data_IF_908448123017
#
_entry.id   IF_908448123017
#
_cell.length_a   1.000
_cell.length_b   1.000
_cell.length_c   1.000
_cell.angle_alpha   90.00
_cell.angle_beta   90.00
_cell.angle_gamma   90.00
#
_symmetry.space_group_name_H-M   'P 1'
#
loop_
_entity.id
_entity.type
_entity.pdbx_description
1 polymer ?
#
# COMPACT_ATOMS: atom_id res chain seq x y z
N UNK A 1 0.92 5.32 39.20
CA UNK A 1 1.52 6.28 39.50
C UNK A 1 3.13 6.13 39.34
N UNK A 2 3.75 6.47 38.01
CA UNK A 2 5.25 6.44 38.16
C UNK A 2 5.95 7.46 38.65
N UNK A 3 7.07 7.00 39.64
CA UNK A 3 6.89 7.95 40.95
C UNK A 3 8.18 9.26 40.68
N UNK A 4 9.48 8.65 39.50
CA UNK A 4 10.37 9.16 39.13
C UNK A 4 10.37 10.63 37.66
N UNK A 5 8.95 10.47 36.90
CA UNK A 5 8.26 11.62 36.54
C UNK A 5 8.42 12.91 36.74
N UNK A 6 9.46 13.61 36.17
CA UNK A 6 9.15 15.37 36.14
C UNK A 6 8.38 16.17 35.56
N UNK A 7 8.58 17.24 35.97
CA UNK A 7 7.74 18.07 34.76
C UNK A 7 7.62 18.29 33.79
N UNK A 8 6.50 18.10 32.58
CA UNK A 8 6.95 17.77 31.45
C UNK A 8 7.44 16.38 30.79
N UNK A 9 7.40 15.59 31.47
CA UNK A 9 8.25 14.27 31.19
C UNK A 9 6.76 13.21 31.05
N UNK A 10 6.87 12.18 30.18
CA UNK A 10 6.01 11.08 30.09
C UNK A 10 6.43 9.91 29.53
N UNK A 11 6.08 8.72 29.99
CA UNK A 11 6.23 7.52 29.32
C UNK A 11 4.77 6.59 29.02
N UNK A 12 5.68 6.55 27.92
CA UNK A 12 4.26 5.26 26.75
C UNK A 12 3.19 6.60 27.02
N UNK A 13 3.35 7.81 26.85
CA UNK A 13 2.41 8.85 26.66
C UNK A 13 1.53 9.17 27.55
N UNK A 14 1.89 9.05 28.83
CA UNK A 14 1.43 8.96 30.04
C UNK A 14 2.31 10.11 31.05
N UNK A 15 1.62 11.31 31.46
CA UNK A 15 2.71 12.02 32.44
C UNK A 15 2.51 11.48 34.22
N UNK A 16 2.54 12.42 34.83
CA UNK A 16 3.05 11.71 36.48
C UNK A 16 1.57 11.74 37.12
N UNK A 17 0.59 12.73 36.74
CA UNK A 17 -0.72 12.72 36.86
C UNK A 17 -1.39 11.71 36.31
N UNK A 18 -0.81 11.08 35.79
CA UNK A 18 -2.25 10.53 34.81
C UNK A 18 -2.64 10.73 33.36
N UNK A 19 -2.10 12.17 32.86
CA UNK A 19 -2.80 12.99 31.94
C UNK A 19 -2.27 12.68 30.53
N UNK A 20 -2.64 12.79 29.11
CA UNK A 20 -2.12 11.80 28.14
C UNK A 20 -1.87 13.69 27.93
N UNK A 21 -0.01 14.02 27.73
CA UNK A 21 0.52 14.83 26.97
C UNK A 21 0.18 15.32 25.88
N UNK A 22 0.37 14.60 25.10
CA UNK A 22 0.54 14.48 23.87
C UNK A 22 -0.23 12.87 23.10
N UNK A 23 -1.75 13.61 21.93
CA UNK A 23 -2.26 12.89 21.52
C UNK A 23 -1.70 13.08 19.59
N UNK A 24 -1.59 11.93 18.93
CA UNK A 24 -1.38 12.24 17.54
C UNK A 24 -2.34 11.32 16.85
N UNK A 25 -2.83 12.76 16.01
CA UNK A 25 -3.65 12.57 14.73
C UNK A 25 -3.17 12.57 13.54
N UNK A 26 -3.52 11.83 12.70
CA UNK A 26 -3.29 11.78 10.95
C UNK A 26 -2.53 10.31 11.00
N UNK A 27 -2.33 10.24 10.28
CA UNK A 27 -1.24 8.91 10.03
C UNK A 27 -0.10 8.93 8.79
N UNK A 28 1.31 8.47 10.40
CA UNK A 28 2.74 8.91 9.80
C UNK A 28 2.95 7.65 9.04
N UNK A 29 4.36 7.78 8.07
CA UNK A 29 4.96 6.98 7.34
C UNK A 29 4.47 5.29 7.61
N UNK A 30 4.79 4.92 8.58
CA UNK A 30 4.54 3.58 9.48
C UNK A 30 3.24 3.12 9.01
N UNK A 31 2.16 3.96 9.25
CA UNK A 31 0.54 3.88 9.94
C UNK A 31 -0.15 3.96 8.37
N UNK A 32 0.42 4.60 7.45
CA UNK A 32 -0.63 4.94 6.58
C UNK A 32 -1.18 4.21 5.65
N UNK A 33 -0.26 3.07 5.59
CA UNK A 33 -0.48 1.86 4.95
C UNK A 33 -0.60 2.33 3.48
N UNK A 34 -0.74 3.02 2.87
CA UNK A 34 -0.27 3.49 1.49
C UNK A 34 1.04 3.60 0.84
N UNK A 35 2.09 3.31 1.48
CA UNK A 35 3.15 3.51 1.16
C UNK A 35 2.96 2.62 -0.51
N UNK A 36 4.07 3.65 -0.82
CA UNK A 36 5.03 4.40 -1.12
C UNK A 36 4.30 5.56 -1.39
N UNK A 37 2.80 5.32 -2.08
CA UNK A 37 1.74 6.29 -2.46
C UNK A 37 1.61 7.74 -1.79
N UNK A 38 2.34 8.40 -1.83
CA UNK A 38 1.83 9.75 -0.73
C UNK A 38 0.61 10.65 -1.71
N UNK A 39 -0.28 11.50 -0.81
CA UNK A 39 -1.22 12.34 -0.87
C UNK A 39 -2.74 11.30 -1.07
N UNK A 40 -2.73 10.37 -0.66
CA UNK A 40 -4.25 9.64 -0.47
C UNK A 40 -4.57 10.18 0.84
N UNK A 41 -6.13 11.02 0.68
CA UNK A 41 -6.56 11.00 2.07
C UNK A 41 -7.55 10.30 3.19
N UNK A 42 -7.38 10.04 3.92
CA UNK A 42 -7.95 9.00 4.68
C UNK A 42 -9.20 9.67 5.80
N UNK A 43 -10.12 10.75 5.23
CA UNK A 43 -10.69 11.62 5.70
C UNK A 43 -11.68 11.41 6.68
N UNK A 44 -12.15 10.21 6.59
CA UNK A 44 -13.10 9.55 7.85
C UNK A 44 -11.93 9.31 8.70
N UNK A 45 -10.85 8.73 8.67
CA UNK A 45 -10.15 8.27 9.81
C UNK A 45 -9.96 9.37 10.00
N UNK A 46 -8.92 10.44 9.74
CA UNK A 46 -8.51 11.11 10.44
C UNK A 46 -9.56 12.55 11.33
N UNK A 47 -11.08 12.46 10.53
CA UNK A 47 -11.87 12.75 11.31
C UNK A 47 -12.22 12.37 12.84
N UNK A 48 -12.14 11.12 12.84
CA UNK A 48 -12.75 10.08 13.42
C UNK A 48 -11.39 10.33 15.23
N UNK A 49 -10.19 10.14 14.58
CA UNK A 49 -8.85 10.90 15.30
C UNK A 49 -8.92 12.22 15.76
N UNK A 50 -9.51 13.03 15.36
CA UNK A 50 -10.06 14.33 15.80
C UNK A 50 -11.17 14.62 16.46
N UNK A 51 -12.12 13.79 16.67
CA UNK A 51 -13.20 13.94 17.86
C UNK A 51 -12.28 13.12 18.75
N UNK A 52 -11.88 11.81 18.79
CA UNK A 52 -11.41 11.40 19.74
C UNK A 52 -10.61 12.05 20.86
N UNK A 53 -9.63 12.74 20.12
CA UNK A 53 -8.71 13.83 20.89
C UNK A 53 -9.43 14.56 21.16
N UNK A 54 -10.61 14.74 20.81
CA UNK A 54 -11.76 16.53 21.41
C UNK A 54 -12.12 15.71 23.10
N UNK A 55 -12.01 14.19 23.61
CA UNK A 55 -12.20 13.85 24.38
C UNK A 55 -11.19 13.98 25.66
N UNK A 56 -9.80 14.53 25.28
CA UNK A 56 -8.62 14.94 26.45
C UNK A 56 -8.67 16.72 26.42
N UNK A 57 -9.47 17.31 27.31
CA UNK A 57 -9.35 18.90 27.29
C UNK A 57 -7.71 19.04 27.72
N UNK A 58 -7.36 18.35 27.97
CA UNK A 58 -5.64 18.46 28.34
C UNK A 58 -4.33 18.19 27.62
N UNK A 59 -4.83 17.46 26.47
CA UNK A 59 -3.62 17.29 25.66
C UNK A 59 -3.22 17.96 24.54
N UNK A 60 -1.85 18.23 24.31
CA UNK A 60 -1.24 18.75 23.55
C UNK A 60 -1.16 18.00 21.81
N UNK A 61 -2.17 18.70 20.82
CA UNK A 61 -2.41 17.53 19.47
C UNK A 61 -0.53 17.69 18.83
N UNK A 62 -0.31 16.56 18.44
CA UNK A 62 0.96 15.82 17.01
C UNK A 62 -0.08 15.80 16.28
N UNK A 63 -0.28 16.46 15.01
CA UNK A 63 -0.16 16.24 13.99
C UNK A 63 0.76 15.77 12.70
N UNK A 64 0.23 14.69 11.96
CA UNK A 64 0.98 13.63 11.18
C UNK A 64 0.13 13.89 10.10
N UNK A 65 0.86 14.23 8.88
CA UNK A 65 0.55 13.99 7.22
C UNK A 65 1.58 13.80 6.52
N UNK A 66 1.19 12.39 5.50
CA UNK A 66 2.24 11.94 4.99
C UNK A 66 2.45 12.81 3.93
N UNK A 67 1.60 13.39 3.32
CA UNK A 67 1.60 14.93 2.44
C UNK A 67 1.37 16.06 2.90
N UNK A 68 2.23 16.99 3.21
CA UNK A 68 2.20 18.22 3.35
C UNK A 68 1.17 19.41 2.90
N UNK A 69 0.74 18.71 1.64
CA UNK A 69 -0.53 19.54 0.71
C UNK A 69 -2.01 18.37 0.67
N UNK A 70 -1.97 18.34 2.01
CA UNK A 70 -3.23 17.48 1.97
C UNK A 70 -4.74 18.43 1.95
N UNK A 71 -5.19 19.11 0.86
CA UNK A 71 -6.07 20.23 1.22
C UNK A 71 -7.42 20.09 1.88
N UNK A 72 -7.87 18.08 2.09
CA UNK A 72 -9.03 17.96 2.81
C UNK A 72 -8.69 17.85 4.44
N UNK A 73 -8.09 17.33 4.56
CA UNK A 73 -7.16 17.40 6.28
C UNK A 73 -6.66 18.57 6.49
N UNK A 74 -6.51 19.31 6.15
CA UNK A 74 -6.24 20.54 6.87
C UNK A 74 -7.47 21.77 6.63
N UNK A 75 -8.52 21.33 5.88
CA UNK A 75 -9.16 22.21 5.43
C UNK A 75 -10.35 21.27 6.93
N UNK A 76 -10.66 20.01 7.32
CA UNK A 76 -11.48 19.43 8.51
C UNK A 76 -10.34 19.85 9.42
N UNK A 77 -9.34 20.09 10.01
CA UNK A 77 -8.38 20.24 10.68
C UNK A 77 -8.89 22.00 11.21
N UNK A 78 -9.11 22.48 10.37
CA UNK A 78 -9.15 24.18 10.28
C UNK A 78 -10.72 24.20 11.26
N UNK A 79 -11.78 23.67 10.50
CA UNK A 79 -13.29 23.38 11.13
C UNK A 79 -13.54 22.68 12.28
N UNK A 80 -12.23 21.74 12.99
CA UNK A 80 -12.10 21.37 13.89
C UNK A 80 -11.97 22.62 15.36
N UNK A 81 -10.69 23.32 14.24
CA UNK A 81 -10.52 24.15 15.27
C UNK A 81 -11.46 25.66 15.66
N UNK A 82 -11.88 25.91 14.56
CA UNK A 82 -12.95 26.79 14.77
C UNK A 82 -14.51 25.95 15.94
N UNK A 83 -14.92 25.11 15.24
CA UNK A 83 -15.86 24.21 16.28
C UNK A 83 -15.41 22.69 16.44
N UNK A 84 -14.92 22.37 17.39
CA UNK A 84 -14.66 21.04 18.33
C UNK A 84 -16.14 20.25 18.19
N UNK A 85 -16.04 19.01 17.22
CA UNK A 85 -17.48 18.57 17.42
C UNK A 85 -17.33 17.03 18.17
N UNK A 86 -18.46 16.51 18.73
CA UNK A 86 -18.66 15.35 19.03
C UNK A 86 -19.68 14.54 18.68
N UNK A 87 -19.41 13.00 18.70
CA UNK A 87 -20.86 12.56 18.05
C UNK A 87 -20.70 12.19 16.12
N UNK A 88 -21.57 11.17 16.60
CA UNK A 88 -21.11 10.67 15.15
C UNK A 88 -21.89 12.03 13.74
N UNK A 89 -22.92 12.79 14.59
CA UNK A 89 -23.62 13.95 13.46
C UNK A 89 -22.79 14.97 13.44
N UNK A 90 -21.74 15.21 14.50
CA UNK A 90 -20.83 16.60 14.24
C UNK A 90 -20.07 16.55 13.55
N UNK A 91 -19.53 15.14 13.70
CA UNK A 91 -18.24 13.99 12.57
C UNK A 91 -18.82 14.28 10.90
N UNK A 92 -20.19 13.96 10.66
CA UNK A 92 -20.73 13.64 9.44
C UNK A 92 -20.61 15.00 8.81
N UNK A 93 -21.30 16.29 9.81
CA UNK A 93 -21.37 17.34 9.53
C UNK A 93 -20.25 18.44 8.49
N UNK A 94 -19.05 17.88 9.64
CA UNK A 94 -17.97 18.64 9.41
C UNK A 94 -17.29 17.99 8.38
N UNK A 95 -17.27 16.57 7.87
CA UNK A 95 -16.73 15.92 7.07
C UNK A 95 -17.49 16.45 5.35
N UNK A 96 -18.84 17.28 5.58
CA UNK A 96 -19.68 17.65 4.55
C UNK A 96 -19.51 18.83 4.45
N UNK A 97 -19.63 19.69 5.14
CA UNK A 97 -18.57 21.76 5.35
C UNK A 97 -17.39 21.10 4.32
N UNK A 98 -16.15 20.78 4.70
CA UNK A 98 -15.23 20.31 3.83
C UNK A 98 -15.53 19.55 2.28
N UNK A 99 -16.19 18.61 2.36
CA UNK A 99 -16.77 17.75 0.77
C UNK A 99 -17.26 19.46 0.11
N UNK A 100 -18.01 20.00 0.44
CA UNK A 100 -18.80 20.74 -0.02
C UNK A 100 -18.10 21.78 0.04
N UNK A 101 -16.94 22.30 0.11
CA UNK A 101 -15.61 23.59 -0.09
C UNK A 101 -15.20 22.89 -1.40
N UNK A 102 -14.46 21.45 -1.71
CA UNK A 102 -13.93 21.26 -2.46
C UNK A 102 -14.94 20.52 -3.76
N UNK A 103 -16.15 20.33 -3.36
CA UNK A 103 -16.67 19.90 -4.89
C UNK A 103 -18.31 20.65 -5.44
N UNK A 104 -18.53 21.98 -4.28
CA UNK A 104 -19.91 22.66 -3.84
C UNK A 104 -20.85 21.47 -3.53
N UNK A 105 -22.09 22.74 -2.67
CA UNK A 105 -22.61 22.09 -2.43
C UNK A 105 -23.43 21.02 -2.99
N UNK A 106 -23.95 20.76 -4.10
CA UNK A 106 -24.64 19.89 -4.68
C UNK A 106 -23.82 18.63 -5.18
N UNK A 107 -22.52 18.55 -4.93
CA UNK A 107 -21.51 17.08 -4.71
C UNK A 107 -21.25 17.11 -3.64
N UNK A 108 -21.50 17.33 -2.88
CA UNK A 108 -20.31 16.88 -1.60
C UNK A 108 -20.89 15.70 -1.35
N UNK A 109 -21.58 15.15 -0.71
CA UNK A 109 -22.47 13.61 -0.62
C UNK A 109 -21.71 12.49 -1.86
N UNK A 110 -21.14 13.02 -3.16
CA UNK A 110 -20.22 12.36 -3.95
C UNK A 110 -18.72 12.03 -3.88
N UNK A 111 -18.16 13.20 -3.12
CA UNK A 111 -17.22 13.54 -3.05
C UNK A 111 -16.89 12.39 -1.80
N UNK A 112 -17.74 13.03 -0.57
CA UNK A 112 -17.61 11.91 0.39
C UNK A 112 -17.94 10.64 0.32
N UNK A 113 -18.54 10.45 -0.62
CA UNK A 113 -18.59 8.70 -0.88
C UNK A 113 -17.58 7.99 -2.12
N UNK A 114 -16.74 9.27 -2.53
CA UNK A 114 -15.11 9.00 -2.72
C UNK A 114 -14.42 8.35 -1.85
N UNK A 115 -14.48 9.69 -0.48
CA UNK A 115 -13.40 9.57 0.55
C UNK A 115 -13.55 7.93 1.38
N UNK A 116 -15.11 7.78 1.45
CA UNK A 116 -15.54 6.55 2.47
C UNK A 116 -14.82 5.25 1.64
N UNK A 117 -14.81 5.75 0.14
CA UNK A 117 -14.42 4.01 -0.32
C UNK A 117 -12.70 4.00 -0.49
N UNK A 118 -12.11 5.39 0.07
CA UNK A 118 -10.87 5.35 0.06
C UNK A 118 -10.42 4.44 1.55
N UNK A 119 -11.20 5.61 2.44
CA UNK A 119 -10.97 4.84 3.88
C UNK A 119 -11.22 3.37 4.14
N UNK A 120 -12.50 2.59 3.36
CA UNK A 120 -12.69 1.11 3.17
C UNK A 120 -11.33 0.85 2.61
N UNK A 121 -11.12 0.84 1.59
CA UNK A 121 -9.92 0.56 0.85
C UNK A 121 -8.73 0.18 1.34
N UNK A 122 -8.32 1.53 2.40
CA UNK A 122 -6.78 1.32 3.19
C UNK A 122 -7.19 0.29 4.69
N UNK A 123 -8.41 0.51 5.22
CA UNK A 123 -8.81 0.12 6.44
C UNK A 123 -8.72 -1.48 5.65
N UNK A 124 -9.04 -2.30 4.89
CA UNK A 124 -9.14 -3.63 4.66
C UNK A 124 -7.86 -3.96 4.83
N UNK A 125 -6.67 -3.36 4.08
CA UNK A 125 -5.46 -3.46 3.97
C UNK A 125 -4.82 -3.53 5.27
N UNK A 126 -5.53 -2.49 6.15
CA UNK A 126 -4.87 -2.56 7.67
C UNK A 126 -5.16 -3.38 8.26
N UNK A 127 -6.81 -4.23 8.49
CA UNK A 127 -6.92 -5.08 8.51
C UNK A 127 -6.29 -6.63 9.01
N UNK A 128 -5.22 -6.45 7.99
CA UNK A 128 -4.37 -7.88 8.01
C UNK A 128 -3.52 -7.87 9.36
N UNK A 129 -3.63 -6.68 10.38
CA UNK A 129 -2.66 -6.99 11.23
C UNK A 129 -1.43 -6.79 11.01
N UNK A 130 -0.48 -6.82 12.52
CA UNK A 130 0.98 -6.89 12.82
C UNK A 130 1.71 -5.69 11.87
N UNK A 131 2.37 -6.11 11.85
CA UNK A 131 3.34 -4.84 10.91
C UNK A 131 3.35 -4.25 9.64
N UNK A 132 3.46 -3.28 9.23
CA UNK A 132 2.75 -2.59 8.31
C UNK A 132 3.25 -2.77 6.65
N UNK A 133 2.98 -4.37 6.34
CA UNK A 133 3.09 -4.79 5.25
C UNK A 133 3.25 -4.01 3.78
N UNK A 134 3.14 -2.93 3.90
CA UNK A 134 2.89 -2.07 2.49
C UNK A 134 3.89 -1.50 2.83
N UNK A 135 4.55 -0.72 4.08
CA UNK A 135 6.17 -0.99 3.94
C UNK A 135 7.16 -1.83 3.90
N UNK A 136 6.74 -2.77 4.42
CA UNK A 136 8.02 -3.85 4.98
C UNK A 136 8.21 -4.78 3.63
N UNK A 137 7.06 -5.13 3.03
CA UNK A 137 7.41 -6.15 2.11
C UNK A 137 7.64 -4.98 0.40
N UNK A 138 6.86 -3.99 0.26
CA UNK A 138 6.57 -3.14 -0.34
C UNK A 138 8.00 -2.55 -0.64
N UNK A 139 8.65 -1.54 0.31
CA UNK A 139 9.67 -1.18 0.29
C UNK A 139 10.96 -1.80 0.75
N UNK A 140 10.64 -2.04 1.68
CA UNK A 140 12.03 -2.79 2.92
C UNK A 140 12.63 -3.77 2.03
N UNK A 141 11.48 -4.73 1.37
CA UNK A 141 11.81 -6.26 1.01
C UNK A 141 11.55 -5.40 -0.73
N UNK A 142 11.69 -5.12 -1.00
CA UNK A 142 11.46 -4.39 -2.77
C UNK A 142 10.55 -5.20 -3.02
N UNK A 143 9.51 -5.83 -2.63
CA UNK A 143 8.21 -6.25 -3.64
C UNK A 143 7.83 -5.22 -5.11
N UNK A 144 8.36 -4.42 -4.85
CA UNK A 144 7.43 -2.91 -5.91
C UNK A 144 8.70 -3.47 -7.19
N UNK A 145 9.79 -3.16 -6.78
CA UNK A 145 11.10 -3.75 -7.85
C UNK A 145 11.49 -4.26 -8.24
N UNK A 146 11.24 -5.75 -7.21
CA UNK A 146 11.94 -7.01 -7.06
C UNK A 146 11.17 -7.79 -8.25
N UNK A 147 12.12 -8.65 -9.43
CA UNK A 147 11.16 -9.46 -10.50
C UNK A 147 10.36 -10.68 -9.67
N UNK A 148 9.27 -11.19 -10.28
CA UNK A 148 8.99 -12.40 -9.42
C UNK A 148 9.48 -13.53 -10.80
N UNK A 149 10.02 -14.51 -10.09
CA UNK A 149 11.18 -15.70 -10.67
C UNK A 149 11.37 -16.69 -9.87
N UNK A 150 10.63 -17.82 -10.77
CA UNK A 150 10.67 -19.21 -9.74
C UNK A 150 12.35 -19.99 -9.56
N UNK A 151 13.58 -19.10 -9.87
CA UNK A 151 14.54 -19.43 -9.69
C UNK A 151 15.18 -18.23 -9.04
N UNK A 152 15.41 -17.48 -8.33
CA UNK A 152 15.80 -15.97 -7.97
C UNK A 152 17.10 -16.35 -7.54
N UNK A 153 17.55 -17.24 -7.35
CA UNK A 153 19.33 -17.53 -6.88
C UNK A 153 20.06 -17.86 -8.47
N UNK A 154 19.18 -17.85 -8.85
CA UNK A 154 19.74 -18.29 -10.64
C UNK A 154 20.04 -17.11 -11.16
N UNK A 155 19.67 -15.81 -10.87
CA UNK A 155 20.28 -14.45 -11.63
C UNK A 155 21.60 -13.39 -11.56
N UNK A 156 21.38 -13.27 -12.66
CA UNK A 156 22.79 -12.49 -12.24
C UNK A 156 23.15 -11.50 -11.67
N UNK A 157 24.06 -11.04 -11.19
CA UNK A 157 23.91 -10.17 -10.78
C UNK A 157 23.73 -8.42 -11.09
N UNK A 158 23.16 -8.09 -12.55
CA UNK A 158 23.51 -6.57 -13.55
C UNK A 158 21.38 -7.10 -13.43
N UNK A 159 20.98 -8.67 -12.85
CA UNK A 159 19.67 -8.61 -12.39
C UNK A 159 18.90 -8.78 -10.81
N UNK A 160 20.19 -8.76 -10.10
CA UNK A 160 19.99 -8.40 -8.72
C UNK A 160 20.46 -7.35 -7.67
N UNK A 161 21.60 -7.11 -8.37
CA UNK A 161 22.23 -5.71 -7.25
C UNK A 161 21.34 -4.65 -7.10
N UNK A 162 20.35 -4.29 -8.52
CA UNK A 162 19.88 -2.91 -7.94
C UNK A 162 18.93 -3.12 -7.22
N UNK A 163 18.23 -4.20 -7.09
CA UNK A 163 17.14 -4.21 -5.15
C UNK A 163 18.10 -4.78 -4.29
N UNK A 164 18.54 -6.18 -4.27
CA UNK A 164 19.33 -6.85 -2.99
C UNK A 164 19.98 -5.88 -2.13
N UNK A 165 20.87 -4.93 -2.57
CA UNK A 165 21.35 -4.75 -2.17
C UNK A 165 20.93 -3.36 -0.91
N UNK A 166 19.49 -3.32 -1.20
CA UNK A 166 18.67 -1.95 -0.80
C UNK A 166 17.68 -3.01 0.38
N UNK A 167 17.53 -4.39 0.52
CA UNK A 167 17.00 -5.65 1.22
C UNK A 167 16.84 -5.45 2.68
N UNK A 168 16.01 -5.13 3.29
CA UNK A 168 16.04 -5.27 5.00
C UNK A 168 16.17 -6.77 5.07
N UNK A 169 17.38 -6.76 6.77
CA UNK A 169 17.23 -8.25 7.13
C UNK A 169 17.62 -9.25 6.48
N UNK A 170 18.07 -9.89 5.87
CA UNK A 170 18.49 -10.94 5.11
C UNK A 170 19.35 -11.50 5.79
N UNK A 171 19.71 -12.89 6.43
CA UNK A 171 20.81 -13.20 6.95
C UNK A 171 21.16 -14.41 6.05
N UNK A 172 21.15 -14.80 5.48
CA UNK A 172 21.66 -15.61 3.83
C UNK A 172 20.69 -15.17 2.46
N UNK A 173 21.36 -15.49 1.51
CA UNK A 173 20.99 -15.47 0.49
C UNK A 173 19.51 -15.98 -0.01
N UNK A 174 19.24 -17.08 0.62
CA UNK A 174 18.01 -18.13 0.76
C UNK A 174 16.57 -16.96 1.33
N UNK A 175 16.78 -16.66 2.35
CA UNK A 175 15.89 -15.64 2.98
C UNK A 175 15.79 -14.28 2.23
N UNK A 176 16.97 -14.22 1.54
CA UNK A 176 16.62 -12.54 1.00
C UNK A 176 15.51 -12.77 -0.56
N UNK A 177 16.03 -14.36 -1.06
CA UNK A 177 15.50 -14.83 -2.22
C UNK A 177 13.43 -15.46 -1.63
N UNK A 178 13.02 -15.25 -0.63
CA UNK A 178 12.00 -15.42 0.15
C UNK A 178 11.19 -13.93 -0.07
N UNK A 179 10.30 -14.13 -0.48
CA UNK A 179 9.27 -12.98 -0.93
C UNK A 179 8.51 -12.45 0.31
N UNK A 180 8.06 -13.70 1.46
CA UNK A 180 6.95 -13.49 2.69
C UNK A 180 8.19 -13.45 3.57
N UNK A 181 9.53 -13.19 3.41
CA UNK A 181 10.34 -12.94 4.90
C UNK A 181 10.37 -11.72 4.68
N UNK A 182 9.18 -11.14 5.77
CA UNK A 182 9.23 -9.61 5.87
C UNK A 182 10.41 -9.47 7.39
N UNK A 183 11.35 -9.37 6.74
CA UNK A 183 12.31 -9.03 8.16
C UNK A 183 12.96 -10.10 9.23
N UNK A 184 12.35 -11.01 9.12
CA UNK A 184 12.35 -12.53 9.91
C UNK A 184 11.20 -12.79 10.45
N UNK A 185 9.76 -11.82 10.30
CA UNK A 185 8.41 -12.35 10.34
C UNK A 185 7.63 -12.86 9.15
N UNK A 186 7.24 -14.19 9.29
CA UNK A 186 6.32 -14.52 8.39
C UNK A 186 4.83 -14.14 9.02
N UNK A 187 4.30 -12.55 8.48
CA UNK A 187 3.40 -11.91 8.93
C UNK A 187 2.17 -12.83 7.65
N UNK A 188 2.49 -13.28 6.45
CA UNK A 188 1.54 -13.96 5.67
C UNK A 188 2.23 -15.06 5.10
N UNK A 189 2.06 -16.02 5.87
CA UNK A 189 2.35 -17.42 5.77
C UNK A 189 1.28 -18.52 5.45
N UNK A 190 1.86 -19.83 4.15
CA UNK A 190 0.46 -20.66 3.98
C UNK A 190 -0.15 -20.13 3.41
N UNK A 191 -1.28 -21.33 2.95
CA UNK A 191 -2.43 -21.33 2.38
C UNK A 191 -3.30 -20.26 2.75
N UNK A 192 -3.35 -19.91 3.99
CA UNK A 192 -4.79 -19.35 4.96
C UNK A 192 -4.05 -18.01 4.84
N UNK A 193 -2.93 -17.64 5.29
CA UNK A 193 -2.40 -16.05 5.30
C UNK A 193 -2.29 -16.00 4.00
N UNK A 194 -2.30 -16.19 3.29
CA UNK A 194 -1.72 -16.17 1.93
C UNK A 194 -3.41 -15.66 1.11
N UNK A 195 -4.27 -16.54 1.22
CA UNK A 195 -5.88 -16.29 1.29
C UNK A 195 -6.39 -14.83 1.60
N UNK A 196 -6.37 -14.97 3.15
CA UNK A 196 -6.66 -13.76 3.97
C UNK A 196 -5.99 -12.24 3.46
N UNK A 197 -4.90 -12.49 3.06
CA UNK A 197 -4.02 -11.29 2.81
C UNK A 197 -4.69 -11.19 1.21
N UNK A 198 -4.82 -11.62 0.40
CA UNK A 198 -4.98 -11.98 -0.48
C UNK A 198 -6.97 -11.23 -0.94
N UNK A 199 -7.75 -11.94 -0.33
CA UNK A 199 -9.06 -11.10 -0.44
C UNK A 199 -9.34 -9.61 0.20
N UNK A 200 -8.48 -9.61 1.10
CA UNK A 200 -8.63 -8.05 1.62
C UNK A 200 -7.92 -7.09 0.65
N UNK A 201 -6.59 -7.24 0.46
CA UNK A 201 -6.29 -7.05 -1.32
C UNK A 201 -7.27 -6.53 -2.63
N UNK A 202 -7.63 -7.70 -2.31
CA UNK A 202 -9.04 -7.45 -3.32
C UNK A 202 -10.07 -6.73 -3.47
N UNK A 203 -10.46 -7.05 -2.02
CA UNK A 203 -11.67 -5.90 -1.60
C UNK A 203 -11.20 -4.43 -1.52
N UNK A 204 -9.78 -4.15 -1.23
CA UNK A 204 -9.33 -2.88 -1.34
C UNK A 204 -8.53 -2.32 -2.58
N UNK A 205 -8.25 -2.98 -3.83
CA UNK A 205 -8.21 -3.00 -4.89
C UNK A 205 -9.85 -2.83 -5.82
N UNK A 206 -10.97 -3.37 -5.45
CA UNK A 206 -12.43 -3.23 -5.74
C UNK A 206 -12.75 -1.66 -5.33
N UNK A 207 -12.83 -1.25 -4.07
CA UNK A 207 -13.01 -0.11 -3.46
C UNK A 207 -12.07 1.06 -4.11
N UNK A 208 -10.86 0.80 -4.76
CA UNK A 208 -10.18 1.94 -4.93
C UNK A 208 -10.86 2.04 -6.61
N UNK A 209 -10.94 1.09 -7.48
CA UNK A 209 -11.94 1.14 -8.95
C UNK A 209 -12.94 1.60 -8.92
N UNK A 210 -13.90 1.61 -8.20
CA UNK A 210 -15.53 2.22 -7.81
C UNK A 210 -15.19 3.37 -7.24
N UNK A 211 -13.37 3.89 -6.26
CA UNK A 211 -13.62 5.49 -5.91
C UNK A 211 -13.26 6.32 -7.22
N UNK A 212 -12.17 5.68 -7.92
CA UNK A 212 -11.71 6.23 -9.03
C UNK A 212 -12.58 6.45 -10.09
N UNK A 213 -13.62 5.74 -10.37
CA UNK A 213 -14.77 5.61 -11.36
C UNK A 213 -15.47 6.28 -10.74
N UNK A 214 -16.02 6.97 -9.70
CA UNK A 214 -16.83 7.93 -9.45
C UNK A 214 -16.43 9.30 -9.07
N UNK A 215 -15.19 9.30 -8.95
CA UNK A 215 -13.98 10.91 -8.91
C UNK A 215 -14.03 11.06 -10.47
N UNK A 216 -13.84 9.88 -11.48
CA UNK A 216 -13.98 10.60 -12.94
C UNK A 216 -14.88 11.10 -13.47
N UNK A 217 -16.25 10.58 -12.57
CA UNK A 217 -17.84 10.94 -12.79
C UNK A 217 -17.89 12.42 -12.82
N UNK A 218 -17.25 12.35 -10.96
CA UNK A 218 -17.58 13.90 -10.39
C UNK A 218 -16.50 14.73 -10.52
N UNK A 219 -15.46 14.71 -11.60
CA UNK A 219 -14.00 15.89 -12.07
C UNK A 219 -14.87 16.09 -12.93
N UNK A 220 -15.82 16.06 -13.71
CA UNK A 220 -17.04 17.22 -15.26
C UNK A 220 -17.44 18.36 -14.34
N UNK A 221 -18.49 17.81 -12.54
CA UNK A 221 -19.12 18.29 -11.87
C UNK A 221 -18.75 19.57 -11.17
N UNK A 222 -17.58 19.16 -10.72
CA UNK A 222 -16.89 19.96 -10.22
C UNK A 222 -16.18 21.48 -10.29
N UNK A 223 -15.62 22.27 -9.95
CA UNK A 223 -14.95 23.71 -10.41
C UNK A 223 -13.25 23.28 -9.80
N UNK A 224 -12.63 22.85 -9.17
CA UNK A 224 -11.40 21.85 -8.60
C UNK A 224 -11.18 20.75 -9.55
N UNK A 225 -11.20 20.64 -10.85
CA UNK A 225 -10.69 19.77 -11.62
C UNK A 225 -9.24 19.33 -11.47
N UNK A 226 -8.14 20.08 -11.13
CA UNK A 226 -6.95 19.35 -10.63
C UNK A 226 -7.16 19.24 -9.88
N UNK A 227 -8.04 19.05 -8.60
CA UNK A 227 -7.88 18.41 -7.49
C UNK A 227 -8.55 17.03 -8.00
N UNK A 228 -9.52 16.41 -8.81
CA UNK A 228 -9.83 15.38 -8.86
C UNK A 228 -9.08 14.65 -9.31
N UNK A 229 -8.09 15.35 -10.55
CA UNK A 229 -7.16 14.33 -11.45
C UNK A 229 -6.20 13.96 -10.49
N UNK A 230 -5.61 15.12 -9.87
CA UNK A 230 -4.64 14.26 -8.91
C UNK A 230 -4.55 13.23 -7.66
N UNK A 231 -5.91 13.75 -7.66
CA UNK A 231 -6.64 12.24 -6.00
C UNK A 231 -6.53 11.39 -7.22
N UNK A 232 -7.53 11.57 -8.38
CA UNK A 232 -7.62 10.00 -9.48
C UNK A 232 -6.16 9.34 -9.51
N UNK A 233 -5.28 10.24 -9.91
CA UNK A 233 -3.95 9.28 -10.39
C UNK A 233 -3.11 8.77 -9.02
N UNK A 234 -3.46 9.51 -7.76
CA UNK A 234 -2.85 9.21 -6.66
C UNK A 234 -3.42 7.85 -6.21
N UNK A 235 -4.84 7.44 -6.37
CA UNK A 235 -6.07 6.39 -6.49
C UNK A 235 -5.23 5.38 -7.22
N UNK A 236 -4.85 5.43 -8.55
CA UNK A 236 -4.44 4.51 -9.84
C UNK A 236 -3.59 3.78 -9.07
N UNK A 237 -2.36 4.46 -9.08
CA UNK A 237 -1.17 4.84 -8.11
C UNK A 237 -0.92 3.51 -7.15
N UNK A 238 -1.70 3.75 -6.20
CA UNK A 238 -1.99 2.92 -5.07
C UNK A 238 -2.88 1.82 -5.11
N UNK A 239 -3.86 1.63 -6.35
CA UNK A 239 -4.76 0.04 -7.31
C UNK A 239 -3.27 -0.67 -7.53
N UNK A 240 -2.37 0.19 -8.11
CA UNK A 240 -1.27 -0.90 -8.63
C UNK A 240 -0.02 -1.34 -7.76
N UNK A 241 -0.24 -0.10 -6.30
CA UNK A 241 0.63 -0.81 -5.44
C UNK A 241 0.04 -2.42 -4.53
N UNK A 242 -1.49 -1.57 -4.25
CA UNK A 242 -1.94 -3.31 -3.85
C UNK A 242 -1.95 -4.42 -4.97
N UNK A 243 -2.06 -3.91 -6.12
CA UNK A 243 -1.87 -5.52 -7.20
C UNK A 243 -0.95 -5.94 -7.09
N UNK A 244 0.48 -5.22 -7.22
CA UNK A 244 1.53 -5.71 -6.98
C UNK A 244 2.09 -6.82 -5.28
N UNK A 245 1.36 -5.87 -4.16
CA UNK A 245 1.48 -6.80 -2.87
C UNK A 245 0.48 -7.96 -3.13
N UNK A 246 -0.30 -7.94 -3.85
CA UNK A 246 -1.37 -9.38 -3.91
C UNK A 246 -0.58 -10.03 -4.93
N UNK A 247 -0.26 -10.32 -5.86
CA UNK A 247 0.43 -10.72 -6.97
C UNK A 247 1.73 -11.36 -6.30
N UNK A 248 2.71 -10.39 -5.76
CA UNK A 248 3.69 -11.01 -4.90
C UNK A 248 3.79 -11.91 -3.54
N UNK A 249 2.34 -11.96 -3.25
CA UNK A 249 2.20 -12.80 -2.02
C UNK A 249 1.25 -13.79 -3.04
N UNK A 250 0.82 -14.18 -3.69
CA UNK A 250 0.00 -15.37 -4.48
C UNK A 250 1.24 -16.26 -5.05
N UNK A 251 2.43 -15.30 -5.68
CA UNK A 251 3.36 -15.97 -6.39
C UNK A 251 3.99 -16.62 -5.18
N UNK A 252 4.60 -16.25 -4.30
CA UNK A 252 5.23 -16.38 -3.54
C UNK A 252 4.51 -17.93 -3.14
N UNK A 253 2.98 -17.82 -2.50
CA UNK A 253 2.41 -19.17 -1.90
C UNK A 253 2.36 -20.68 -3.25
N UNK A 254 2.43 -20.22 -4.15
CA UNK A 254 2.40 -20.66 -5.26
C UNK A 254 3.74 -21.86 -5.69
N UNK A 255 5.04 -20.70 -5.46
CA UNK A 255 6.38 -21.47 -5.02
C UNK A 255 6.43 -22.14 -4.08
N UNK A 256 5.89 -21.91 -2.58
CA UNK A 256 6.30 -22.79 -1.50
C UNK A 256 5.47 -23.65 -1.76
N UNK A 257 4.57 -24.04 -2.15
CA UNK A 257 3.66 -25.73 -2.80
C UNK A 257 4.08 -26.29 -3.84
N UNK A 258 4.71 -25.94 -4.17
CA UNK A 258 6.49 -26.47 -5.39
C UNK A 258 7.09 -27.35 -5.09
N UNK A 259 7.19 -28.58 -5.22
CA UNK A 259 8.04 -29.61 -5.13
C UNK A 259 9.24 -29.27 -5.73
N UNK A 260 10.50 -28.73 -5.84
CA UNK A 260 11.53 -28.70 -6.74
C UNK A 260 12.40 -30.13 -7.33
N UNK A 261 12.38 -30.99 -6.41
CA UNK A 261 12.74 -32.12 -6.30
C UNK A 261 12.87 -33.08 -7.72
N UNK A 262 11.25 -33.22 -7.88
CA UNK A 262 10.73 -33.94 -9.34
C UNK A 262 11.14 -33.47 -10.39
N UNK A 263 11.25 -34.19 -11.70
CA UNK A 263 10.62 -33.17 -13.33
C UNK A 263 9.32 -33.17 -13.13
N UNK A 264 8.83 -31.83 -13.83
CA UNK A 264 7.28 -31.92 -13.64
C UNK A 264 6.55 -32.79 -14.08
N UNK A 265 5.55 -33.34 -13.62
CA UNK A 265 4.46 -33.86 -13.59
C UNK A 265 3.22 -33.54 -13.79
N UNK A 266 2.26 -33.65 -14.96
CA UNK A 266 0.95 -33.19 -14.85
C UNK A 266 0.14 -33.72 -13.95
N UNK A 267 -0.44 -33.01 -12.83
CA UNK A 267 -1.21 -33.02 -12.16
C UNK A 267 -2.74 -32.27 -12.68
N UNK A 268 -3.59 -33.29 -12.98
CA UNK A 268 -4.76 -32.80 -13.27
C UNK A 268 -5.79 -33.03 -12.10
N UNK A 269 -6.24 -32.08 -11.73
CA UNK A 269 -7.53 -31.97 -10.67
C UNK A 269 -8.89 -32.14 -11.20
N UNK A 270 -9.85 -32.78 -11.17
CA UNK A 270 -10.66 -32.77 -11.90
C UNK A 270 -11.54 -31.70 -11.70
N UNK A 271 -13.13 -30.60 -12.12
CA UNK A 271 -12.85 -31.12 -13.76
C UNK A 271 -11.96 -30.04 -14.22
N UNK A 272 -10.63 -29.93 -14.36
CA UNK A 272 -9.86 -28.69 -14.48
C UNK A 272 -8.92 -29.76 -15.58
N UNK A 273 -8.97 -29.41 -16.77
CA UNK A 273 -7.21 -30.11 -17.61
C UNK A 273 -6.65 -28.82 -17.53
N UNK A 274 -4.95 -29.56 -17.01
CA UNK A 274 -3.75 -29.46 -17.08
C UNK A 274 -3.46 -29.14 -15.83
N UNK A 275 -1.98 -28.59 -15.83
CA UNK A 275 -1.13 -28.19 -14.45
C UNK A 275 -1.93 -26.72 -14.03
N UNK A 276 -2.62 -27.28 -12.80
CA UNK A 276 -3.74 -25.51 -12.12
C UNK A 276 -2.51 -25.13 -11.59
N UNK A 277 -0.92 -25.33 -11.13
CA UNK A 277 0.12 -24.21 -10.47
C UNK A 277 0.52 -23.35 -11.97
N UNK A 278 0.98 -23.74 -12.54
CA UNK A 278 1.05 -23.56 -13.92
C UNK A 278 0.22 -22.88 -14.65
N UNK A 279 -1.05 -22.56 -14.85
CA UNK A 279 -2.28 -21.59 -15.10
C UNK A 279 -2.30 -20.47 -13.96
N UNK A 280 -2.07 -20.85 -12.83
CA UNK A 280 -2.17 -19.92 -11.86
C UNK A 280 -0.81 -18.93 -11.62
N UNK A 281 -0.12 -19.54 -11.85
CA UNK A 281 1.56 -18.94 -12.04
C UNK A 281 1.72 -17.96 -13.31
N UNK A 282 1.47 -17.91 -14.45
CA UNK A 282 1.23 -17.54 -15.29
C UNK A 282 0.11 -16.88 -15.73
N UNK A 283 -1.07 -16.91 -15.04
CA UNK A 283 -1.97 -15.66 -14.30
C UNK A 283 -1.33 -14.73 -13.92
N UNK A 284 -0.77 -14.74 -13.06
CA UNK A 284 -0.44 -13.99 -12.12
C UNK A 284 1.23 -12.84 -12.26
N UNK A 285 1.68 -13.71 -13.03
CA UNK A 285 3.00 -12.90 -13.82
C UNK A 285 2.18 -12.04 -14.77
N UNK A 286 1.47 -12.21 -15.50
CA UNK A 286 1.09 -11.55 -16.82
C UNK A 286 0.26 -10.63 -15.84
N UNK A 287 -0.72 -10.64 -14.86
CA UNK A 287 -0.80 -9.44 -14.48
C UNK A 287 0.03 -8.47 -13.62
N UNK A 288 1.25 -9.10 -12.70
CA UNK A 288 2.63 -8.38 -12.56
C UNK A 288 2.81 -7.37 -13.70
N UNK A 289 3.18 -7.88 -14.80
CA UNK A 289 3.82 -7.19 -16.00
C UNK A 289 2.76 -6.48 -16.48
N UNK A 290 1.45 -6.39 -16.46
CA UNK A 290 0.91 -5.58 -17.02
C UNK A 290 0.95 -4.22 -15.92
N UNK A 291 0.41 -4.65 -14.67
CA UNK A 291 0.45 -3.68 -14.03
C UNK A 291 2.11 -2.91 -13.41
N UNK A 292 2.52 -3.55 -13.37
CA UNK A 292 4.37 -2.59 -13.34
C UNK A 292 4.56 -1.84 -14.26
N UNK A 293 3.96 -1.94 -15.54
CA UNK A 293 4.05 -1.57 -16.49
C UNK A 293 3.09 0.28 -16.47
N UNK A 294 1.57 -0.52 -15.94
CA UNK A 294 0.73 0.24 -15.66
C UNK A 294 1.42 1.39 -14.59
N UNK A 295 1.69 1.27 -13.58
CA UNK A 295 2.53 1.73 -12.70
C UNK A 295 3.38 2.69 -13.39
N UNK A 296 4.45 2.21 -13.92
CA UNK A 296 5.73 2.35 -14.97
C UNK A 296 5.29 4.05 -15.92
N UNK A 297 3.99 3.92 -16.00
CA UNK A 297 3.67 5.04 -17.60
C UNK A 297 3.02 5.87 -16.85
N UNK A 298 2.43 5.55 -15.51
CA UNK A 298 1.24 6.52 -14.20
C UNK A 298 2.48 7.66 -13.79
N UNK A 299 3.43 6.98 -13.46
CA UNK A 299 4.69 7.55 -12.40
C UNK A 299 5.04 8.52 -13.80
N UNK A 300 5.73 8.37 -14.95
CA UNK A 300 6.48 8.96 -15.92
C UNK A 300 5.30 10.21 -16.68
N UNK A 301 4.01 10.14 -16.51
CA UNK A 301 3.27 10.91 -17.22
C UNK A 301 2.69 11.60 -16.15
N UNK A 302 2.75 11.84 -14.68
CA UNK A 302 2.20 12.54 -13.82
C UNK A 302 2.83 13.74 -13.28
N UNK A 303 1.79 14.33 -13.65
CA UNK A 303 2.35 15.89 -13.71
C UNK A 303 2.61 16.57 -11.86
N UNK A 304 2.35 15.64 -10.71
CA UNK A 304 2.75 15.19 -9.33
C UNK A 304 3.45 14.51 -8.75
N UNK A 305 3.93 14.73 -7.63
CA UNK A 305 4.26 13.38 -6.98
C UNK A 305 3.52 12.35 -6.46
N UNK A 306 3.30 11.28 -6.89
CA UNK A 306 2.58 10.38 -6.87
C UNK A 306 3.30 9.24 -6.11
N UNK A 307 4.28 9.04 -5.62
CA UNK A 307 5.14 7.91 -4.99
C UNK A 307 6.26 8.99 -3.67
N UNK A 308 6.33 8.69 -2.79
CA UNK A 308 7.77 8.91 -1.94
C UNK A 308 8.98 8.33 -2.50
N UNK A 309 9.98 8.78 -2.86
CA UNK A 309 11.33 8.60 -3.43
C UNK A 309 11.94 9.34 -2.69
N UNK A 310 13.77 9.09 -2.89
CA UNK A 310 14.98 9.45 -2.30
C UNK A 310 15.38 10.89 -3.60
N UNK A 311 15.63 11.96 -2.87
CA UNK A 311 15.77 12.88 -3.79
C UNK A 311 16.84 12.63 -4.73
N UNK A 312 18.03 11.78 -4.19
CA UNK A 312 19.18 12.07 -5.17
C UNK A 312 19.26 9.79 -5.02
N UNK A 313 20.15 9.31 -6.43
CA UNK A 313 20.15 7.97 -5.91
C UNK A 313 21.33 7.74 -5.07
N UNK A 314 22.47 8.76 -4.25
CA UNK A 314 23.02 8.19 -3.26
C UNK A 314 22.38 8.41 -1.87
N UNK A 315 20.58 8.87 -2.07
CA UNK A 315 20.18 8.59 -0.88
C UNK A 315 18.96 7.71 -1.01
N UNK A 316 18.96 6.91 -1.45
CA UNK A 316 18.43 5.09 -1.87
C UNK A 316 19.04 4.80 -0.53
N UNK A 317 18.00 3.70 -0.33
CA UNK A 317 18.09 2.87 1.06
C UNK A 317 16.96 2.16 1.39
N UNK A 318 16.92 1.16 2.22
CA UNK A 318 16.52 0.07 2.86
C UNK A 318 14.79 0.74 3.00
N UNK A 319 14.59 2.48 3.36
CA UNK A 319 13.46 2.86 3.39
C UNK A 319 12.70 3.71 2.36
N UNK A 320 13.38 3.91 1.35
CA UNK A 320 13.10 4.66 0.49
C UNK A 320 13.82 4.13 -1.00
N UNK A 321 13.38 3.70 -2.07
CA UNK A 321 13.34 3.78 -3.52
C UNK A 321 13.91 4.99 -4.27
N UNK A 322 14.73 4.69 -4.84
CA UNK A 322 15.99 5.62 -5.59
C UNK A 322 14.97 6.70 -6.61
N UNK A 323 15.23 7.91 -7.11
CA UNK A 323 14.49 8.60 -8.21
C UNK A 323 14.60 7.54 -9.62
N UNK A 324 15.33 7.03 -10.24
CA UNK A 324 15.19 6.32 -10.98
C UNK A 324 13.98 5.18 -11.31
N UNK A 325 12.95 5.05 -10.35
CA UNK A 325 11.97 4.19 -9.34
C UNK A 325 11.30 3.89 -11.18
N UNK A 326 10.83 4.74 -12.54
CA UNK A 326 10.48 4.11 -13.69
C UNK A 326 11.30 3.10 -14.36
N UNK A 327 12.84 3.26 -14.07
CA UNK A 327 13.86 2.58 -14.52
C UNK A 327 14.10 1.14 -13.63
N UNK A 328 13.56 1.20 -12.44
CA UNK A 328 13.60 0.26 -11.93
C UNK A 328 12.25 -0.91 -12.31
N UNK A 329 11.26 0.03 -12.84
CA UNK A 329 9.63 -0.54 -12.51
C UNK A 329 9.90 -1.68 -14.41
N UNK A 330 10.49 -0.98 -15.02
CA UNK A 330 10.82 -1.81 -16.46
C UNK A 330 11.77 -2.68 -16.70
N UNK A 331 12.98 -2.10 -15.88
CA UNK A 331 14.05 -3.26 -15.42
C UNK A 331 13.60 -4.68 -14.53
N UNK A 332 12.21 -4.83 -13.95
CA UNK A 332 11.88 -5.59 -13.34
C UNK A 332 11.19 -6.54 -14.61
N UNK A 333 10.15 -5.39 -15.09
CA UNK A 333 9.24 -6.36 -16.14
C UNK A 333 10.62 -7.38 -17.34
N UNK A 334 11.48 -6.26 -17.66
CA UNK A 334 12.18 -7.13 -18.80
C UNK A 334 12.52 -8.44 -18.31
N UNK A 335 13.17 -8.62 -16.29
CA UNK A 335 13.70 -9.52 -15.89
C UNK A 335 12.52 -10.73 -16.45
N UNK A 336 11.76 -10.30 -16.19
CA UNK A 336 10.06 -11.13 -15.51
C UNK A 336 9.79 -11.74 -16.95
N UNK A 337 10.18 -11.12 -17.99
CA UNK A 337 10.09 -11.59 -19.67
C UNK A 337 10.90 -12.75 -20.10
N UNK A 338 12.42 -12.39 -19.18
CA UNK A 338 13.43 -13.16 -19.85
C UNK A 338 13.20 -14.64 -19.07
N UNK A 339 12.99 -14.76 -18.01
CA UNK A 339 12.54 -15.60 -17.02
C UNK A 339 11.42 -16.66 -17.01
N UNK A 340 10.15 -15.97 -18.20
CA UNK A 340 8.84 -16.23 -18.18
C UNK A 340 8.44 -17.74 -18.31
N UNK A 341 9.52 -18.41 -19.07
CA UNK A 341 9.70 -20.09 -19.73
C UNK A 341 10.34 -20.92 -18.07
N UNK A 342 10.93 -20.25 -17.91
CA UNK A 342 11.70 -20.77 -16.46
C UNK A 342 10.52 -21.94 -15.81
N UNK A 343 9.50 -21.19 -15.82
CA UNK A 343 8.10 -21.95 -14.65
C UNK A 343 8.26 -23.26 -15.23
N UNK A 344 8.20 -23.71 -16.76
CA UNK A 344 8.17 -25.29 -16.77
C UNK A 344 9.33 -26.01 -16.82
N UNK A 345 10.71 -25.58 -15.90
CA UNK A 345 11.11 -26.53 -15.44
C UNK A 345 10.69 -27.18 -14.20
N UNK A 346 9.34 -26.37 -13.63
CA UNK A 346 8.58 -26.70 -12.29
C UNK A 346 7.23 -27.69 -12.93
N UNK A 347 6.15 -27.31 -13.86
CA UNK A 347 5.16 -27.36 -14.19
C UNK A 347 5.15 -27.86 -15.37
N UNK A 348 4.21 -28.59 -15.85
CA UNK A 348 3.93 -29.56 -17.23
C UNK A 348 3.25 -28.62 -18.26
N UNK A 349 3.38 -28.42 -19.59
CA UNK A 349 2.63 -27.62 -20.53
C UNK A 349 2.02 -29.11 -21.15
N UNK A 350 0.67 -28.80 -21.03
CA UNK A 350 -0.38 -30.02 -21.87
C UNK A 350 0.22 -29.79 -22.99
N UNK A 351 1.21 -30.71 -23.54
CA UNK A 351 1.68 -30.78 -25.23
C UNK A 351 -0.02 -31.02 -26.45
N UNK A 352 -0.34 -30.87 -26.82
CA UNK A 352 -1.50 -30.44 -28.08
C UNK A 352 -1.62 -31.89 -28.11
#
# INVERSE_FOLDING_TARGET
>A
MIPSLGPGQAINGRAKDGATPLITVGNGFYDSWTNPVIGVPQVLRFAWQLEAAAGDERADLNFVFCEPRSPELFALLKEFRRKPWRGLRGRVEAIHAVAAQVAGQENAEALIGVWEKIDRAVGAVRSTGGDPFMLVGTINQRWLTRPLVPFPMELKPEEKDYYRKFQFQANSEEEAADLMNLQGFELINGFSGSLLASNLLNQAIGSLESAIKDLAALREKIADRPYADTLGSRLRALRCVYRNARNTIQYQDILDRTDYGPPPNEENIYPLDGDQKLREIQIITRDEIDNTNELANLLESAKTPLVEVAPAMAEEDIFLIGPNIVEQLRKKTQIMLRHELDVYRLYRRRQG
#
